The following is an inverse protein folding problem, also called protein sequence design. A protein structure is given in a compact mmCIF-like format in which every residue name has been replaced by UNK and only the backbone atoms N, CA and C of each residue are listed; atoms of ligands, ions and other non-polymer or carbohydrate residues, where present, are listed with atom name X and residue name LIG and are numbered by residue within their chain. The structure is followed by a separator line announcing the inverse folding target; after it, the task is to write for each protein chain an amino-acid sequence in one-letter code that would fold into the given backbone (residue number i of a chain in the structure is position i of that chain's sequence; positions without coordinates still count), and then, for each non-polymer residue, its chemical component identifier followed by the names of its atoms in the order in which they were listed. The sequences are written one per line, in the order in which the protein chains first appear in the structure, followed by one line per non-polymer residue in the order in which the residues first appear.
data_IF_564472063244
#
_entry.id   IF_564472063244
#
_cell.length_a   1.000
_cell.length_b   1.000
_cell.length_c   1.000
_cell.angle_alpha   90.00
_cell.angle_beta   90.00
_cell.angle_gamma   90.00
#
_symmetry.space_group_name_H-M   'P 1'
#
loop_
_entity.id
_entity.type
_entity.pdbx_description
1 polymer ?
#
# COMPACT_ATOMS: atom_id res chain seq x y z
N UNK A 1 19.03 8.79 16.77
CA UNK A 1 18.63 7.16 16.37
C UNK A 1 18.03 8.21 15.37
N UNK A 2 18.21 7.42 14.37
CA UNK A 2 17.03 7.56 13.25
C UNK A 2 15.84 6.91 13.10
N UNK A 3 14.88 7.27 13.59
CA UNK A 3 13.48 6.52 13.38
C UNK A 3 13.24 6.43 12.04
N UNK A 4 13.24 5.60 11.30
CA UNK A 4 13.17 5.05 10.09
C UNK A 4 10.93 5.07 9.85
N UNK A 5 10.65 5.72 8.88
CA UNK A 5 9.06 5.82 9.36
C UNK A 5 9.16 4.89 7.77
N UNK A 6 8.66 3.88 7.94
CA UNK A 6 8.13 2.23 7.14
C UNK A 6 6.71 3.46 6.23
N UNK A 7 6.36 4.72 5.35
CA UNK A 7 5.56 4.67 4.93
C UNK A 7 4.99 3.69 3.95
N UNK A 8 3.77 2.95 4.81
CA UNK A 8 2.90 1.35 3.91
C UNK A 8 2.35 2.14 2.72
N UNK A 9 2.57 2.07 1.60
CA UNK A 9 1.79 2.63 0.61
C UNK A 9 0.57 1.20 0.47
N UNK A 10 -0.67 2.15 0.77
CA UNK A 10 -1.87 1.21 0.05
C UNK A 10 -2.16 1.92 -1.06
N UNK A 11 -2.25 0.97 -2.10
CA UNK A 11 -2.06 0.69 -3.78
C UNK A 11 -3.19 1.13 -3.57
N UNK A 12 -4.41 2.48 -3.83
CA UNK A 12 -5.83 1.87 -4.66
C UNK A 12 -5.94 1.53 -5.32
N UNK A 13 -5.96 0.12 -5.74
CA UNK A 13 -6.67 -0.68 -7.08
C UNK A 13 -7.80 0.20 -7.54
N UNK A 14 -7.78 0.98 -8.29
CA UNK A 14 -9.05 1.54 -9.78
C UNK A 14 -9.83 0.18 -9.58
N UNK A 15 -11.18 -0.40 -9.19
CA UNK A 15 -12.22 -0.90 -9.77
C UNK A 15 -12.50 -0.76 -11.38
N UNK A 16 -11.92 -0.94 -12.09
CA UNK A 16 -12.95 -1.23 -13.32
C UNK A 16 -13.06 -2.78 -14.08
N UNK A 17 -13.86 -3.73 -13.34
CA UNK A 17 -14.73 -4.47 -14.46
C UNK A 17 -16.12 -5.17 -13.42
N UNK A 18 -17.22 -5.32 -13.98
CA UNK A 18 -18.47 -5.74 -13.64
C UNK A 18 -18.04 -7.34 -14.09
N UNK A 19 -17.52 -7.98 -13.05
CA UNK A 19 -18.40 -9.24 -12.40
C UNK A 19 -19.12 -9.25 -11.60
N UNK A 20 -20.43 -10.12 -11.50
CA UNK A 20 -21.09 -9.99 -10.49
C UNK A 20 -20.57 -11.34 -9.64
N UNK A 21 -19.90 -10.79 -9.19
CA UNK A 21 -19.27 -11.91 -7.31
C UNK A 21 -19.87 -10.84 -6.74
N UNK A 22 -20.83 -12.07 -5.88
CA UNK A 22 -21.39 -11.92 -4.62
C UNK A 22 -19.86 -11.12 -3.71
N UNK A 23 -20.45 -10.15 -2.78
CA UNK A 23 -19.51 -9.19 -2.33
C UNK A 23 -19.00 -10.00 -1.49
N UNK A 24 -17.34 -10.39 -1.67
CA UNK A 24 -16.73 -11.06 -0.77
C UNK A 24 -16.98 -10.24 0.71
N UNK A 25 -16.93 -11.46 1.41
CA UNK A 25 -17.04 -10.34 2.92
C UNK A 25 -15.97 -10.50 3.19
N UNK A 26 -15.29 -9.05 3.77
CA UNK A 26 -14.24 -8.69 4.10
C UNK A 26 -14.16 -8.85 5.41
N UNK A 27 -13.03 -9.72 5.82
CA UNK A 27 -11.98 -10.45 7.01
C UNK A 27 -10.66 -9.34 7.88
N UNK A 28 -10.96 -9.13 8.73
CA UNK A 28 -10.10 -8.26 9.51
C UNK A 28 -9.20 -9.10 10.28
N UNK A 29 -7.71 -8.77 9.94
CA UNK A 29 -6.84 -9.55 10.94
C UNK A 29 -7.19 -9.25 12.62
N UNK A 30 -7.13 -9.88 13.31
CA UNK A 30 -7.23 -9.82 14.60
C UNK A 30 -5.80 -9.91 15.39
N UNK A 31 -5.65 -9.75 16.69
CA UNK A 31 -4.30 -10.17 17.33
C UNK A 31 -5.08 -10.33 18.90
N UNK A 32 -5.16 -11.93 19.34
CA UNK A 32 -5.23 -12.17 21.06
C UNK A 32 -4.42 -13.06 21.05
N UNK A 33 -3.72 -12.65 22.53
CA UNK A 33 -2.47 -13.54 23.33
C UNK A 33 -1.60 -13.67 21.58
N UNK A 34 -0.96 -12.67 21.30
CA UNK A 34 0.10 -12.99 20.79
C UNK A 34 -0.25 -13.65 19.14
N UNK A 35 -1.40 -13.89 19.06
CA UNK A 35 -1.66 -14.95 17.39
C UNK A 35 -2.36 -13.94 16.85
N UNK A 36 -3.01 -13.61 15.36
CA UNK A 36 -3.33 -13.61 14.45
C UNK A 36 -4.42 -14.62 14.16
N UNK A 37 -5.82 -13.90 13.85
CA UNK A 37 -7.02 -14.17 13.49
C UNK A 37 -7.77 -14.00 12.57
N UNK A 38 -8.75 -13.87 12.18
CA UNK A 38 -9.88 -13.18 11.08
C UNK A 38 -11.45 -12.95 12.05
N UNK A 39 -11.65 -11.80 11.90
CA UNK A 39 -13.03 -11.41 12.39
C UNK A 39 -14.11 -10.54 10.88
N UNK A 40 -15.05 -10.84 11.07
CA UNK A 40 -16.02 -10.66 10.28
C UNK A 40 -16.67 -8.74 10.78
N UNK A 41 -16.90 -8.02 9.93
CA UNK A 41 -17.27 -6.48 10.34
C UNK A 41 -18.32 -6.76 11.52
N UNK A 42 -18.77 -7.88 11.66
CA UNK A 42 -20.12 -7.54 12.97
C UNK A 42 -19.19 -8.02 14.16
N UNK A 43 -18.01 -8.17 14.09
CA UNK A 43 -16.41 -8.72 15.10
C UNK A 43 -16.50 -10.25 15.56
N UNK A 44 -17.49 -11.07 14.80
CA UNK A 44 -17.71 -12.22 14.52
C UNK A 44 -16.23 -13.21 14.45
N UNK A 45 -15.94 -13.69 15.21
CA UNK A 45 -14.33 -14.52 14.49
C UNK A 45 -14.76 -15.25 13.82
N UNK A 46 -14.17 -15.84 12.38
CA UNK A 46 -14.46 -16.47 11.69
C UNK A 46 -13.00 -17.40 11.63
N UNK A 47 -11.77 -16.60 11.54
CA UNK A 47 -10.90 -17.72 11.40
C UNK A 47 -10.50 -17.26 13.04
N UNK A 48 -10.12 -18.37 13.96
CA UNK A 48 -9.95 -18.08 15.23
C UNK A 48 -7.71 -18.33 15.18
N UNK A 49 -7.84 -17.37 16.15
CA UNK A 49 -6.10 -16.98 16.79
C UNK A 49 -5.12 -18.09 16.76
N UNK A 50 -4.14 -18.07 15.45
CA UNK A 50 -3.68 -19.07 15.11
C UNK A 50 -2.37 -18.84 14.87
N UNK A 51 -2.17 -17.35 13.33
CA UNK A 51 -1.45 -17.51 13.08
C UNK A 51 -0.11 -16.57 13.82
N UNK A 52 1.45 -16.65 13.16
CA UNK A 52 2.29 -15.54 13.98
C UNK A 52 1.88 -14.28 13.29
N UNK A 53 1.73 -14.18 12.09
CA UNK A 53 1.08 -12.96 11.69
C UNK A 53 -0.17 -13.42 10.43
N UNK A 54 -0.80 -11.87 10.20
CA UNK A 54 -2.02 -12.05 9.41
C UNK A 54 -2.29 -10.57 8.59
N UNK A 55 -2.09 -10.73 6.93
CA UNK A 55 -2.46 -9.49 6.54
C UNK A 55 -3.80 -9.68 5.92
N UNK A 56 -4.24 -8.55 5.31
CA UNK A 56 -5.79 -8.53 4.79
C UNK A 56 -5.73 -9.27 3.54
N UNK A 57 -6.82 -9.60 3.51
CA UNK A 57 -7.18 -10.40 2.06
C UNK A 57 -7.24 -9.41 0.95
N UNK A 58 -6.57 -10.12 -0.38
CA UNK A 58 -6.39 -9.85 -1.30
C UNK A 58 -6.65 -11.09 -2.54
N UNK A 59 -7.65 -10.66 -3.55
CA UNK A 59 -7.96 -11.45 -4.12
C UNK A 59 -8.79 -12.93 -3.65
N UNK A 60 -9.17 -13.14 -2.55
CA UNK A 60 -9.56 -14.08 -2.02
C UNK A 60 -8.78 -15.09 -0.91
N UNK A 61 -7.24 -14.70 -0.94
CA UNK A 61 -6.26 -15.24 -0.39
C UNK A 61 -5.86 -13.88 0.48
N UNK A 62 -5.57 -14.67 1.94
CA UNK A 62 -4.39 -13.94 2.68
C UNK A 62 -3.34 -14.44 2.87
N UNK A 63 -1.85 -13.62 3.77
CA UNK A 63 -0.59 -14.08 3.23
C UNK A 63 -0.76 -14.21 5.09
N UNK A 64 -0.43 -15.78 5.03
CA UNK A 64 -0.39 -15.89 6.93
C UNK A 64 1.10 -16.45 7.48
N UNK A 65 1.40 -15.96 8.49
CA UNK A 65 2.99 -16.26 8.46
C UNK A 65 2.73 -18.05 9.51
N UNK A 66 3.11 -18.90 9.68
CA UNK A 66 3.19 -20.04 10.46
C UNK A 66 5.11 -20.51 10.14
N UNK A 67 5.68 -19.40 11.29
CA UNK A 67 7.03 -20.41 11.00
C UNK A 67 7.66 -19.10 9.62
N UNK A 68 6.97 -19.45 8.69
CA UNK A 68 7.30 -19.04 6.84
C UNK A 68 5.92 -18.41 6.88
N UNK A 69 5.97 -17.58 5.74
CA UNK A 69 4.62 -17.16 5.22
C UNK A 69 3.79 -17.88 4.12
N UNK A 70 3.03 -18.45 4.02
CA UNK A 70 1.57 -18.93 3.05
C UNK A 70 0.58 -18.57 3.00
N UNK A 71 -0.04 -18.98 2.49
CA UNK A 71 -2.08 -18.18 2.19
C UNK A 71 -2.60 -19.35 2.81
N UNK A 72 -3.96 -18.63 2.91
CA UNK A 72 -5.72 -18.97 3.37
C UNK A 72 -6.75 -18.69 2.88
N UNK A 73 -7.04 -18.99 2.80
CA UNK A 73 -8.79 -18.78 2.29
C UNK A 73 -9.60 -17.93 3.39
N UNK A 74 -10.75 -17.74 2.89
CA UNK A 74 -11.62 -16.84 3.77
C UNK A 74 -12.43 -17.79 4.78
N UNK A 75 -11.89 -19.39 4.48
CA UNK A 75 -12.64 -20.41 5.74
C UNK A 75 -11.31 -20.56 6.47
N UNK A 76 -10.50 -20.34 5.91
CA UNK A 76 -9.12 -20.42 7.19
C UNK A 76 -8.61 -21.46 7.02
N UNK A 77 -8.94 -22.17 5.72
CA UNK A 77 -7.80 -23.69 5.42
C UNK A 77 -6.52 -22.92 4.63
N UNK A 78 -5.62 -23.90 4.69
CA UNK A 78 -4.06 -23.24 4.08
C UNK A 78 -4.51 -23.60 2.46
N UNK A 79 -4.52 -22.61 1.75
CA UNK A 79 -4.70 -22.90 0.80
C UNK A 79 -3.11 -23.02 -0.11
N UNK A 80 -2.33 -22.45 0.62
CA UNK A 80 -0.83 -22.46 -0.07
C UNK A 80 0.14 -22.69 1.19
N UNK A 81 1.02 -23.54 1.47
CA UNK A 81 1.20 -24.04 2.58
C UNK A 81 2.67 -23.15 2.93
N UNK A 82 2.87 -22.83 3.91
CA UNK A 82 3.87 -21.99 4.56
C UNK A 82 5.33 -22.45 4.30
N UNK A 83 5.81 -21.91 3.15
CA UNK A 83 6.80 -22.10 2.75
C UNK A 83 7.61 -20.79 1.97
N UNK A 84 7.42 -19.52 2.26
CA UNK A 84 8.15 -18.51 2.10
C UNK A 84 8.87 -17.69 2.51
N UNK A 85 10.07 -17.09 2.68
CA UNK A 85 10.35 -16.33 3.53
C UNK A 85 10.06 -14.72 3.50
N UNK A 86 9.34 -14.31 2.70
CA UNK A 86 8.18 -13.14 2.02
C UNK A 86 6.93 -14.03 1.19
N UNK A 87 5.51 -13.18 1.55
CA UNK A 87 4.97 -12.96 0.78
C UNK A 87 3.86 -11.71 0.72
N UNK A 88 3.81 -11.49 -0.21
CA UNK A 88 2.84 -9.91 -0.49
C UNK A 88 1.56 -10.40 -1.21
N UNK A 89 0.36 -9.42 -1.14
CA UNK A 89 -0.63 -9.34 -1.23
C UNK A 89 -0.91 -9.83 -2.97
N UNK A 90 -2.09 -10.61 -3.27
CA UNK A 90 -2.57 -11.09 -4.53
C UNK A 90 -2.77 -9.69 -5.41
N UNK A 91 -2.25 -9.31 -6.57
CA UNK A 91 -2.58 -8.04 -7.06
C UNK A 91 -2.47 -8.94 -8.77
N UNK A 92 -4.04 -8.47 -9.42
CA UNK A 92 -4.30 -9.02 -10.86
C UNK A 92 -3.77 -10.75 -11.43
N UNK A 93 -4.26 -11.74 -10.25
CA UNK A 93 -4.08 -12.62 -10.25
C UNK A 93 -2.32 -13.50 -9.91
N UNK A 94 -1.69 -12.58 -9.43
CA UNK A 94 -0.19 -12.88 -9.02
C UNK A 94 -0.11 -12.57 -7.61
N UNK A 95 0.88 -13.03 -6.96
CA UNK A 95 1.57 -12.50 -5.48
C UNK A 95 3.21 -13.14 -5.68
N UNK A 96 3.65 -11.58 -5.53
CA UNK A 96 5.30 -11.60 -5.33
C UNK A 96 5.66 -12.36 -3.65
N UNK A 97 6.83 -13.55 -4.02
CA UNK A 97 7.12 -14.20 -2.67
C UNK A 97 8.39 -14.67 -3.03
N UNK A 98 9.20 -14.36 -1.83
CA UNK A 98 10.54 -14.16 -1.81
C UNK A 98 11.55 -15.83 -1.03
N UNK A 99 11.87 -16.48 -1.90
CA UNK A 99 12.38 -17.88 -1.69
C UNK A 99 14.48 -17.76 -1.20
N UNK A 100 14.75 -18.52 -0.24
CA UNK A 100 15.63 -18.73 -0.33
C UNK A 100 17.04 -17.34 0.93
N UNK A 101 16.31 -16.98 1.75
CA UNK A 101 17.05 -16.15 2.77
C UNK A 101 17.47 -16.28 4.34
N UNK A 102 16.92 -17.69 4.35
CA UNK A 102 17.13 -18.13 5.54
C UNK A 102 17.04 -19.39 6.13
N UNK A 103 17.83 -20.84 6.22
CA UNK A 103 17.67 -22.02 6.11
C UNK A 103 17.66 -23.03 4.92
N UNK A 104 18.19 -24.06 5.04
CA UNK A 104 18.01 -25.25 3.89
C UNK A 104 17.16 -25.27 3.06
N UNK A 105 16.88 -24.67 2.32
CA UNK A 105 15.67 -24.82 0.80
C UNK A 105 15.91 -26.00 0.20
N UNK A 106 15.23 -26.68 -0.04
CA UNK A 106 15.68 -27.93 -0.65
C UNK A 106 15.88 -27.78 -2.21
N UNK A 107 15.57 -26.29 -2.56
CA UNK A 107 15.76 -26.06 -4.13
C UNK A 107 16.46 -24.72 -4.09
N UNK A 108 17.74 -24.33 -3.80
CA UNK A 108 18.77 -23.38 -4.23
C UNK A 108 19.62 -24.17 -5.17
N UNK A 109 19.32 -24.39 -6.25
CA UNK A 109 20.13 -25.15 -7.02
C UNK A 109 21.61 -24.08 -7.72
N UNK A 110 21.11 -22.70 -7.07
CA UNK A 110 22.34 -21.87 -7.59
C UNK A 110 23.13 -20.86 -6.55
N UNK A 111 23.22 -21.38 -5.00
CA UNK A 111 23.82 -21.47 -3.94
C UNK A 111 24.07 -19.88 -4.04
N UNK A 112 23.47 -18.84 -4.05
CA UNK A 112 23.17 -17.51 -3.96
C UNK A 112 22.48 -16.46 -2.32
N UNK A 113 23.30 -16.27 -1.59
CA UNK A 113 23.02 -16.08 -0.52
C UNK A 113 22.03 -14.69 -0.80
N UNK A 114 21.08 -14.48 0.01
CA UNK A 114 19.90 -13.46 -0.26
C UNK A 114 18.66 -13.57 -0.36
N UNK A 115 18.22 -14.67 -1.22
CA UNK A 115 16.54 -14.83 -1.35
C UNK A 115 16.28 -14.11 -2.56
N UNK A 116 15.41 -14.55 -3.16
CA UNK A 116 15.10 -14.26 -4.67
C UNK A 116 13.41 -14.12 -4.59
N UNK A 117 12.87 -13.22 -5.52
CA UNK A 117 11.37 -12.90 -5.99
C UNK A 117 11.55 -13.80 -6.79
N UNK A 118 9.92 -14.30 -7.16
CA UNK A 118 9.03 -14.33 -8.14
C UNK A 118 7.72 -14.37 -7.69
N UNK A 119 7.30 -15.34 -8.49
CA UNK A 119 5.21 -14.66 -8.36
C UNK A 119 4.79 -15.85 -8.53
N UNK A 120 3.73 -15.95 -7.90
CA UNK A 120 2.89 -17.30 -8.16
C UNK A 120 1.70 -16.87 -8.41
N UNK A 121 0.62 -17.70 -8.74
CA UNK A 121 -0.80 -18.16 -8.76
C UNK A 121 -1.26 -18.47 -7.49
N UNK A 122 -2.52 -18.04 -7.66
CA UNK A 122 -3.39 -18.60 -6.46
C UNK A 122 -3.54 -19.92 -6.24
N UNK A 123 -2.84 -21.09 -7.18
CA UNK A 123 -2.97 -21.79 -6.99
C UNK A 123 -1.47 -22.58 -6.25
N UNK A 124 -0.78 -21.60 -6.09
CA UNK A 124 0.87 -21.71 -5.22
C UNK A 124 2.10 -22.24 -6.11
N UNK A 125 1.70 -22.37 -7.47
CA UNK A 125 2.29 -22.42 -8.90
C UNK A 125 3.29 -21.28 -9.63
N UNK A 126 4.48 -21.29 -9.29
CA UNK A 126 5.44 -20.45 -10.39
C UNK A 126 4.95 -19.94 -11.57
N UNK A 127 4.22 -18.93 -11.77
CA UNK A 127 4.32 -18.36 -13.20
C UNK A 127 5.72 -17.85 -13.60
N UNK A 128 6.50 -16.87 -12.85
CA UNK A 128 8.09 -16.45 -12.70
C UNK A 128 8.72 -17.24 -11.78
N UNK A 129 9.68 -18.20 -11.78
CA UNK A 129 10.70 -18.63 -10.77
C UNK A 129 11.22 -17.28 -9.69
N UNK A 130 11.88 -17.66 -9.06
CA UNK A 130 12.63 -16.48 -8.36
C UNK A 130 13.71 -16.17 -8.98
N UNK A 131 13.93 -14.96 -9.32
CA UNK A 131 15.28 -14.33 -9.94
C UNK A 131 15.81 -13.20 -9.64
N UNK A 132 14.86 -12.27 -9.08
CA UNK A 132 14.91 -11.06 -8.82
C UNK A 132 15.57 -10.74 -7.65
N UNK A 133 16.57 -9.67 -7.33
CA UNK A 133 16.62 -9.25 -5.83
C UNK A 133 15.68 -8.38 -5.20
N UNK A 134 14.79 -7.76 -6.08
CA UNK A 134 13.67 -7.63 -5.27
C UNK A 134 12.24 -7.19 -6.46
N UNK A 135 11.11 -7.19 -5.90
CA UNK A 135 10.21 -7.44 -6.54
C UNK A 135 8.90 -6.46 -5.93
N UNK A 136 8.13 -5.93 -7.03
CA UNK A 136 6.64 -5.32 -6.19
C UNK A 136 5.38 -5.59 -6.81
N UNK A 137 4.57 -5.64 -5.99
CA UNK A 137 3.37 -6.05 -7.09
C UNK A 137 2.47 -5.67 -8.46
N UNK A 138 2.37 -6.84 -8.91
CA UNK A 138 1.29 -5.97 -10.31
C UNK A 138 0.59 -4.82 -10.46
N UNK A 139 0.42 -3.61 -10.67
CA UNK A 139 -0.06 -2.70 -11.41
C UNK A 139 -0.52 -2.38 -12.92
N UNK A 140 -1.66 -2.31 -13.73
CA UNK A 140 -1.56 -1.55 -14.72
C UNK A 140 -1.04 -3.21 -15.75
N UNK A 141 -0.93 -4.49 -15.15
CA UNK A 141 -0.51 -5.08 -16.23
C UNK A 141 1.07 -4.94 -15.82
N UNK A 142 1.86 -4.70 -14.92
CA UNK A 142 3.33 -4.40 -14.52
C UNK A 142 3.49 -5.23 -13.22
N UNK A 143 4.81 -5.35 -12.98
CA UNK A 143 5.11 -5.40 -11.64
C UNK A 143 6.46 -4.68 -11.98
N UNK A 144 7.05 -3.69 -10.95
CA UNK A 144 8.78 -3.52 -10.83
C UNK A 144 9.27 -4.73 -10.38
N UNK A 145 10.84 -5.13 -11.01
CA UNK A 145 11.39 -5.70 -10.56
C UNK A 145 12.99 -4.87 -10.52
N UNK A 146 13.55 -5.69 -9.56
CA UNK A 146 15.31 -5.30 -9.28
C UNK A 146 15.93 -6.37 -9.66
N UNK A 147 16.99 -6.39 -10.49
CA UNK A 147 18.02 -7.49 -11.07
C UNK A 147 19.27 -6.63 -11.01
N UNK A 148 20.53 -6.73 -10.61
CA UNK A 148 21.51 -6.16 -10.44
C UNK A 148 21.97 -4.66 -10.47
N UNK A 149 21.02 -4.49 -8.97
CA UNK A 149 20.97 -3.35 -8.26
C UNK A 149 19.84 -2.27 -9.56
N UNK A 150 19.65 -2.47 -10.09
CA UNK A 150 18.62 -1.55 -11.18
C UNK A 150 17.31 -2.06 -11.29
N UNK A 151 16.47 -0.72 -11.40
CA UNK A 151 14.98 -1.56 -11.52
C UNK A 151 14.33 -1.33 -12.84
N UNK A 152 13.76 -2.76 -13.39
CA UNK A 152 12.78 -2.37 -14.87
C UNK A 152 11.14 -3.22 -14.28
N UNK A 153 10.89 -3.27 -15.51
CA UNK A 153 9.59 -3.91 -15.46
C UNK A 153 9.50 -5.27 -16.33
N UNK A 154 8.17 -6.02 -15.77
CA UNK A 154 7.99 -7.63 -16.01
C UNK A 154 6.63 -7.57 -16.69
N UNK A 155 5.96 -8.24 -17.47
CA UNK A 155 4.66 -8.61 -17.46
C UNK A 155 4.36 -9.75 -16.90
N UNK A 156 2.74 -10.18 -16.77
CA UNK A 156 2.43 -10.96 -16.56
C UNK A 156 2.91 -12.49 -16.71
N UNK A 157 3.46 -12.32 -17.57
CA UNK A 157 3.85 -13.96 -17.88
C UNK A 157 5.52 -14.10 -17.89
N UNK A 158 6.32 -12.88 -16.63
CA UNK A 158 7.65 -12.75 -16.38
C UNK A 158 8.41 -12.25 -17.53
N UNK A 159 7.92 -12.04 -18.83
CA UNK A 159 8.75 -11.41 -19.29
C UNK A 159 9.27 -9.87 -18.99
N UNK A 160 10.40 -9.63 -19.83
CA UNK A 160 10.77 -7.92 -19.35
C UNK A 160 10.51 -7.10 -20.48
N UNK A 161 9.85 -6.38 -19.66
CA UNK A 161 9.38 -5.29 -21.33
C UNK A 161 9.94 -4.22 -20.96
N UNK A 162 10.77 -3.51 -19.87
CA UNK A 162 11.43 -2.56 -19.84
C UNK A 162 12.86 -3.13 -18.79
N UNK A 163 13.69 -2.98 -19.67
CA UNK A 163 15.40 -3.66 -19.25
C UNK A 163 15.33 -2.70 -17.37
N UNK A 164 16.23 -3.67 -16.67
CA UNK A 164 16.46 -3.06 -15.27
C UNK A 164 17.51 -1.87 -16.17
N UNK A 165 17.13 -1.05 -15.47
CA UNK A 165 18.08 0.67 -16.37
C UNK A 165 17.50 1.68 -14.93
N UNK A 166 16.64 1.53 -13.99
CA UNK A 166 16.51 2.74 -12.92
C UNK A 166 16.98 2.92 -11.91
N UNK A 167 17.57 3.65 -11.37
CA UNK A 167 17.69 3.16 -9.42
C UNK A 167 16.73 3.21 -8.89
N UNK A 168 15.82 3.85 -9.10
CA UNK A 168 13.99 3.19 -8.38
C UNK A 168 12.83 3.64 -9.38
N UNK A 169 12.24 2.21 -8.27
CA UNK A 169 10.62 2.51 -9.42
C UNK A 169 9.46 2.41 -8.50
N UNK A 170 8.42 2.98 -8.73
CA UNK A 170 7.24 2.59 -8.35
C UNK A 170 5.94 2.15 -9.28
N UNK A 171 5.55 1.17 -8.56
CA UNK A 171 4.38 0.75 -9.67
C UNK A 171 3.27 1.56 -10.36
N UNK A 172 3.55 1.01 -11.67
CA UNK A 172 2.28 1.48 -12.31
C UNK A 172 0.96 2.21 -11.94
N UNK A 173 0.76 3.39 -12.29
CA UNK A 173 -0.51 4.32 -11.56
C UNK A 173 -0.98 5.01 -12.75
N UNK A 174 -2.37 4.43 -13.09
CA UNK A 174 -2.72 5.33 -14.44
C UNK A 174 -1.96 5.02 -15.94
N UNK A 175 -1.48 4.06 -16.00
CA UNK A 175 -0.76 4.13 -17.34
C UNK A 175 1.21 4.33 -17.09
N UNK A 176 1.10 5.44 -15.98
CA UNK A 176 2.82 5.71 -15.55
C UNK A 176 3.39 5.19 -14.73
N UNK A 177 4.71 5.18 -14.68
CA UNK A 177 5.38 4.30 -13.51
C UNK A 177 6.23 5.68 -13.03
N UNK A 178 6.03 6.20 -11.79
CA UNK A 178 7.19 7.13 -11.27
C UNK A 178 8.35 6.35 -10.90
N UNK A 179 9.80 6.51 -11.70
CA UNK A 179 11.02 5.93 -12.22
C UNK A 179 12.49 7.22 -11.53
N UNK A 180 13.03 7.04 -11.18
CA UNK A 180 14.34 7.40 -10.88
C UNK A 180 15.21 7.00 -11.70
N UNK A 181 16.24 8.09 -12.51
CA UNK A 181 16.91 8.11 -13.31
C UNK A 181 18.24 8.98 -13.11
N UNK A 182 19.69 8.62 -12.45
CA UNK A 182 20.73 9.69 -12.48
C UNK A 182 20.48 10.66 -11.22
N UNK A 183 19.72 10.18 -10.47
CA UNK A 183 19.05 11.11 -9.10
C UNK A 183 18.42 11.48 -9.03
N UNK A 184 17.18 11.93 -9.91
CA UNK A 184 16.17 12.24 -10.14
C UNK A 184 15.31 11.22 -10.83
N UNK A 185 13.89 11.69 -10.08
CA UNK A 185 12.61 11.08 -10.71
C UNK A 185 11.89 11.97 -12.30
N UNK A 186 11.04 11.09 -12.68
CA UNK A 186 10.79 11.34 -13.90
C UNK A 186 9.35 10.19 -13.68
N UNK A 187 8.59 9.97 -15.24
CA UNK A 187 7.58 9.20 -15.30
C UNK A 187 7.83 8.18 -16.43
N UNK A 188 7.73 6.94 -16.85
CA UNK A 188 7.85 6.61 -18.06
C UNK A 188 6.75 5.66 -18.11
N UNK A 189 5.85 5.70 -19.09
CA UNK A 189 5.14 4.85 -19.96
C UNK A 189 5.28 3.37 -19.81
N UNK A 190 4.55 2.45 -20.49
CA UNK A 190 4.65 1.10 -20.42
C UNK A 190 5.52 0.70 -21.43
N UNK A 191 5.76 1.18 -22.97
CA UNK A 191 6.94 1.09 -23.12
C UNK A 191 7.91 1.37 -23.22
N UNK A 192 8.78 1.88 -22.28
CA UNK A 192 9.45 2.32 -21.57
C UNK A 192 10.59 4.06 -22.02
N UNK A 193 9.03 4.47 -22.86
CA UNK A 193 9.53 5.75 -23.14
C UNK A 193 9.45 6.84 -21.77
N UNK A 194 10.06 7.92 -22.01
CA UNK A 194 10.17 9.01 -20.71
C UNK A 194 9.01 9.65 -21.05
N UNK A 195 7.62 9.45 -20.53
CA UNK A 195 6.69 10.70 -20.75
C UNK A 195 6.93 11.94 -20.05
N UNK A 196 7.48 11.90 -18.76
CA UNK A 196 8.26 13.40 -18.16
C UNK A 196 9.17 12.66 -17.99
N UNK A 197 10.68 13.86 -17.97
CA UNK A 197 12.19 13.60 -18.14
C UNK A 197 12.47 13.61 -16.82
N UNK A 198 13.54 12.70 -16.34
CA UNK A 198 14.15 12.95 -14.41
C UNK A 198 14.25 14.55 -14.56
N UNK A 199 13.84 14.87 -13.46
CA UNK A 199 13.97 16.43 -13.28
C UNK A 199 13.22 16.67 -11.85
N UNK A 200 12.66 15.69 -10.93
CA UNK A 200 11.99 16.04 -9.69
C UNK A 200 13.17 15.22 -8.49
N UNK A 201 13.31 16.03 -7.69
CA UNK A 201 13.57 15.01 -6.26
C UNK A 201 12.93 13.71 -5.82
N UNK A 202 11.92 13.97 -5.84
CA UNK A 202 10.79 13.11 -5.67
C UNK A 202 9.91 13.22 -6.24
N UNK A 203 9.14 12.07 -6.83
CA UNK A 203 7.58 11.71 -7.17
C UNK A 203 6.85 10.70 -6.58
N UNK A 204 6.08 10.89 -6.47
CA UNK A 204 4.46 10.03 -6.18
C UNK A 204 3.65 9.52 -7.83
N UNK A 205 3.17 8.10 -7.49
CA UNK A 205 2.29 7.97 -8.40
C UNK A 205 1.61 8.83 -8.77
N UNK A 206 0.54 9.00 -10.17
CA UNK A 206 -0.61 9.26 -10.25
C UNK A 206 -1.83 8.85 -9.77
N UNK A 207 -2.20 9.97 -9.60
CA UNK A 207 -3.47 9.56 -8.66
C UNK A 207 -4.89 11.04 -9.00
N UNK A 208 -5.96 10.54 -9.58
CA UNK A 208 -6.51 11.47 -10.31
C UNK A 208 -6.20 12.26 -11.05
N UNK A 209 -5.65 12.00 -12.28
CA UNK A 209 -4.66 12.78 -13.09
C UNK A 209 -3.94 13.74 -12.50
N UNK A 210 -2.98 13.39 -11.18
CA UNK A 210 -2.34 14.59 -10.61
C UNK A 210 -0.72 13.60 -10.11
N UNK A 211 0.24 14.21 -9.94
CA UNK A 211 0.70 13.61 -9.13
C UNK A 211 1.32 14.25 -8.22
N UNK A 212 2.26 14.15 -7.14
CA UNK A 212 2.72 14.85 -6.14
C UNK A 212 4.42 15.11 -6.60
N UNK A 213 4.79 16.62 -6.55
CA UNK A 213 6.48 15.90 -7.07
C UNK A 213 7.22 16.77 -6.13
N UNK A 214 8.68 16.79 -6.02
CA UNK A 214 9.16 17.61 -5.38
C UNK A 214 10.01 17.97 -5.83
N UNK A 215 10.41 19.95 -5.47
CA UNK A 215 11.51 20.77 -6.33
C UNK A 215 11.78 21.88 -5.51
N UNK A 216 13.19 21.73 -5.44
CA UNK A 216 13.20 23.07 -4.33
C UNK A 216 13.12 22.77 -2.95
N UNK A 217 12.74 21.67 -2.95
CA UNK A 217 12.71 21.21 -1.09
C UNK A 217 11.29 21.60 -0.68
N UNK A 218 10.57 21.61 -1.68
CA UNK A 218 9.15 21.83 -1.85
C UNK A 218 8.44 20.84 -2.58
N UNK A 219 7.01 20.42 -2.21
CA UNK A 219 5.89 19.50 -2.86
C UNK A 219 4.92 20.45 -3.58
N UNK A 220 4.90 20.19 -4.96
CA UNK A 220 3.58 20.79 -5.85
C UNK A 220 3.02 19.50 -5.97
N UNK A 221 2.26 19.49 -7.66
CA UNK A 221 1.89 18.77 -7.91
C UNK A 221 1.76 19.18 -10.17
N UNK A 222 1.50 17.79 -10.53
CA UNK A 222 2.03 18.25 -11.92
C UNK A 222 0.92 16.85 -12.98
N UNK A 223 0.36 17.67 -13.85
CA UNK A 223 -0.81 16.43 -14.69
C UNK A 223 0.45 15.40 -15.10
N UNK A 224 -0.62 14.36 -15.87
CA UNK A 224 0.58 13.54 -16.98
C UNK A 224 1.27 14.03 -18.29
N UNK A 225 1.54 15.17 -18.67
CA UNK A 225 1.82 16.15 -19.49
C UNK A 225 3.38 16.68 -18.75
N UNK A 226 3.65 16.41 -17.59
CA UNK A 226 4.10 16.85 -16.87
C UNK A 226 4.26 18.50 -16.12
N UNK A 227 3.27 19.07 -16.78
CA UNK A 227 2.97 20.59 -16.32
C UNK A 227 2.66 20.49 -15.28
N UNK A 228 3.16 21.47 -14.44
CA UNK A 228 2.98 21.94 -13.14
C UNK A 228 1.78 22.80 -13.02
N UNK A 229 0.37 21.90 -12.14
CA UNK A 229 -1.03 22.40 -11.53
C UNK A 229 -0.92 22.79 -10.54
N UNK A 230 -0.15 22.41 -9.69
CA UNK A 230 -0.06 23.00 -8.15
C UNK A 230 1.51 23.63 -8.09
N UNK A 231 1.86 24.71 -7.80
CA UNK A 231 3.40 24.82 -7.61
C UNK A 231 3.81 24.69 -6.53
N UNK A 232 5.15 24.09 -6.38
CA UNK A 232 6.00 23.50 -5.25
C UNK A 232 5.91 24.98 -4.18
N UNK A 233 4.99 24.41 -2.59
CA UNK A 233 4.76 25.09 -1.97
C UNK A 233 4.91 24.50 -0.38
N UNK A 234 4.56 22.86 -0.37
CA UNK A 234 3.57 22.72 0.51
C UNK A 234 5.62 21.88 1.08
N UNK A 235 5.36 21.41 2.60
CA UNK A 235 6.47 20.52 3.05
C UNK A 235 6.19 18.85 2.94
N UNK A 236 4.82 18.43 2.73
CA UNK A 236 4.69 17.09 2.14
C UNK A 236 3.03 17.37 1.47
N UNK A 237 2.87 15.91 1.46
CA UNK A 237 1.65 15.70 0.57
C UNK A 237 1.32 14.80 0.06
N UNK A 238 0.16 13.65 0.41
CA UNK A 238 -0.31 12.77 0.04
C UNK A 238 -1.22 13.03 -1.39
N UNK A 239 -1.14 11.60 -2.09
CA UNK A 239 -2.13 11.68 -3.45
C UNK A 239 -3.62 12.36 -3.18
N UNK A 240 -4.18 12.54 -4.21
CA UNK A 240 -5.42 13.06 -4.56
C UNK A 240 -6.82 11.45 -3.96
N UNK A 241 -7.14 11.73 -3.50
CA UNK A 241 -8.50 10.52 -3.51
C UNK A 241 -10.04 11.60 -3.45
N UNK A 242 -10.79 11.17 -3.95
CA UNK A 242 -12.18 11.91 -4.30
C UNK A 242 -12.22 13.36 -4.18
N UNK A 243 -10.99 13.88 -4.83
CA UNK A 243 -11.09 15.44 -5.67
C UNK A 243 -10.21 16.34 -3.95
N UNK A 244 -9.38 15.49 -3.17
CA UNK A 244 -8.95 16.36 -2.18
C UNK A 244 -7.42 15.10 -1.96
N UNK A 245 -6.22 16.20 -1.77
CA UNK A 245 -5.08 15.28 -1.31
C UNK A 245 -4.38 15.84 0.22
N UNK A 246 -4.19 15.35 0.79
CA UNK A 246 -3.73 16.37 2.31
C UNK A 246 -2.28 16.61 1.74
N UNK A 247 -2.28 17.55 2.87
CA UNK A 247 -0.52 18.77 2.19
C UNK A 247 -0.34 18.88 3.76
N UNK A 248 1.04 19.28 3.74
CA UNK A 248 1.43 19.99 5.09
C UNK A 248 1.76 21.22 4.89
N UNK A 249 1.61 22.12 5.33
CA UNK A 249 2.21 23.56 5.33
C UNK A 249 2.71 24.31 6.52
N UNK A 250 3.37 24.64 6.26
CA UNK A 250 3.97 25.26 7.92
C UNK A 250 3.79 24.36 9.48
N UNK A 251 3.96 23.36 9.40
CA UNK A 251 4.37 21.96 9.86
C UNK A 251 2.63 21.91 10.24
N UNK A 252 1.94 22.22 9.94
CA UNK A 252 0.73 21.53 9.91
C UNK A 252 0.08 20.71 8.71
N UNK A 253 -0.81 20.08 8.94
CA UNK A 253 -1.84 19.23 7.57
C UNK A 253 -3.29 19.70 7.40
N UNK A 254 -3.90 20.07 6.41
CA UNK A 254 -4.65 20.45 5.75
C UNK A 254 -5.34 19.24 4.55
N UNK A 255 -6.24 19.83 3.90
CA UNK A 255 -6.73 19.41 2.57
C UNK A 255 -6.94 20.30 1.42
N UNK A 256 -5.94 20.18 0.61
CA UNK A 256 -6.68 20.80 -0.92
C UNK A 256 -7.46 20.10 -1.86
N UNK A 257 -8.16 21.25 -2.62
CA UNK A 257 -8.79 20.64 -3.68
C UNK A 257 -7.64 20.38 -5.11
N UNK A 258 -7.98 20.04 -6.49
CA UNK A 258 -7.37 20.07 -7.58
C UNK A 258 -6.79 21.21 -7.87
N UNK A 259 -7.47 22.21 -7.55
CA UNK A 259 -6.74 23.83 -8.20
C UNK A 259 -5.54 24.14 -7.26
N UNK A 260 -5.55 23.37 -6.21
CA UNK A 260 -4.80 23.63 -4.61
C UNK A 260 -5.24 25.05 -3.82
N UNK A 261 -6.32 25.02 -3.62
CA UNK A 261 -6.99 25.80 -3.03
C UNK A 261 -7.61 24.69 -1.42
N UNK A 262 -7.40 25.70 -0.51
CA UNK A 262 -7.51 24.56 0.85
C UNK A 262 -9.04 24.45 0.73
N UNK A 263 -9.63 22.89 0.98
CA UNK A 263 -10.89 23.08 1.61
C UNK A 263 -10.70 22.51 3.29
N UNK A 264 -9.93 22.04 4.00
CA UNK A 264 -9.75 21.95 5.14
C UNK A 264 -8.51 22.79 5.23
N UNK A 265 -7.86 23.66 6.01
CA UNK A 265 -7.27 24.65 6.37
C UNK A 265 -6.34 23.56 7.02
N UNK A 266 -4.87 23.75 7.10
CA UNK A 266 -3.71 23.20 7.41
C UNK A 266 -3.75 23.58 9.38
N UNK A 267 -4.10 22.81 9.84
CA UNK A 267 -4.63 22.50 11.26
C UNK A 267 -4.18 21.18 11.87
N UNK A 268 -3.90 19.92 11.63
CA UNK A 268 -3.87 19.07 12.21
C UNK A 268 -2.11 18.82 12.48
N UNK A 269 -1.36 17.49 13.17
CA UNK A 269 0.03 17.82 13.66
C UNK A 269 -0.05 16.25 12.36
N UNK A 270 -0.99 15.13 11.99
CA UNK A 270 -0.81 14.32 10.66
C UNK A 270 -2.18 14.37 10.20
N UNK A 271 -1.97 14.13 9.33
CA UNK A 271 -3.18 13.46 8.13
C UNK A 271 -3.46 12.31 7.24
N UNK A 272 -4.16 11.91 6.85
CA UNK A 272 -3.77 10.75 5.69
C UNK A 272 -5.09 10.73 4.58
N UNK A 273 -4.83 9.91 3.45
CA UNK A 273 -5.82 10.11 2.48
C UNK A 273 -7.18 10.13 3.17
N UNK A 274 -8.23 10.46 2.52
CA UNK A 274 -9.41 10.17 2.76
C UNK A 274 -9.80 8.71 2.27
N UNK A 275 -10.52 7.76 2.76
CA UNK A 275 -11.09 6.50 2.49
C UNK A 275 -12.60 6.37 2.91
N UNK A 276 -13.55 6.11 1.88
CA UNK A 276 -14.81 5.65 2.66
C UNK A 276 -15.92 6.71 3.28
N UNK A 277 -15.14 8.25 2.72
CA UNK A 277 -16.06 8.88 3.53
C UNK A 277 -15.16 10.13 4.50
N UNK A 278 -14.22 9.33 5.38
CA UNK A 278 -13.37 9.44 6.45
C UNK A 278 -11.89 9.60 5.78
N UNK A 279 -11.50 10.39 6.66
CA UNK A 279 -9.73 10.54 6.81
C UNK A 279 -9.35 10.66 8.25
N UNK A 280 -8.02 9.74 8.52
CA UNK A 280 -7.67 9.76 9.70
C UNK A 280 -6.70 10.94 9.99
N UNK A 281 -7.08 11.71 11.01
CA UNK A 281 -6.16 13.19 11.52
C UNK A 281 -5.90 13.42 13.28
N UNK A 282 -4.13 13.53 13.17
CA UNK A 282 -4.04 13.42 14.35
C UNK A 282 -3.81 15.06 14.94
N UNK A 283 -4.57 15.11 16.23
CA UNK A 283 -4.56 16.70 16.52
C UNK A 283 -4.70 16.52 18.43
N UNK A 284 -3.67 16.95 18.70
CA UNK A 284 -3.05 17.39 20.02
C UNK A 284 -2.69 15.51 20.90
N UNK A 285 -1.63 15.42 19.72
CA UNK A 285 -1.21 14.13 20.15
C UNK A 285 -2.08 12.53 19.81
N UNK A 286 -3.44 12.34 19.57
CA UNK A 286 -4.04 11.65 19.59
C UNK A 286 -4.69 11.53 17.80
N UNK A 287 -5.47 10.79 17.45
CA UNK A 287 -5.91 10.35 15.99
C UNK A 287 -7.58 10.30 16.23
N UNK A 288 -7.96 11.09 15.43
CA UNK A 288 -9.66 11.07 15.53
C UNK A 288 -10.00 10.85 13.58
N UNK A 289 -11.18 11.50 13.45
CA UNK A 289 -11.49 11.41 12.02
C UNK A 289 -12.20 12.11 11.63
N UNK A 290 -12.34 12.80 10.28
CA UNK A 290 -12.87 13.80 9.93
C UNK A 290 -13.38 13.88 8.52
N UNK A 291 -14.66 14.04 7.70
CA UNK A 291 -15.40 14.20 6.87
C UNK A 291 -14.69 15.30 5.81
N UNK A 292 -15.16 15.24 4.66
CA UNK A 292 -14.59 16.06 3.59
C UNK A 292 -14.95 17.43 4.11
N UNK A 293 -15.61 18.04 4.26
CA UNK A 293 -16.28 19.35 5.37
C UNK A 293 -15.19 19.91 5.93
N UNK A 294 -14.34 18.72 6.82
CA UNK A 294 -13.44 19.23 7.68
C UNK A 294 -13.81 18.98 9.20
N UNK A 295 -15.00 18.69 9.25
CA UNK A 295 -15.92 18.25 10.77
C UNK A 295 -15.36 17.05 11.26
N UNK A 296 -14.90 16.57 12.63
CA UNK A 296 -14.61 15.76 13.31
C UNK A 296 -15.90 15.15 13.69
N UNK A 297 -15.91 13.83 13.14
CA UNK A 297 -16.97 12.52 13.34
C UNK A 297 -16.55 11.71 14.02
N UNK A 298 -15.43 11.48 14.21
CA UNK A 298 -14.69 10.79 15.56
C UNK A 298 -13.73 11.92 16.39
N UNK A 299 -14.18 12.02 17.46
CA UNK A 299 -12.91 12.93 18.31
C UNK A 299 -11.64 12.50 18.62
N UNK A 300 -10.61 13.25 18.39
CA UNK A 300 -9.43 12.43 18.39
C UNK A 300 -9.02 11.80 20.16
N UNK A 301 -9.13 10.35 20.23
CA UNK A 301 -8.72 9.49 20.99
C UNK A 301 -8.18 8.00 20.79
N UNK A 302 -7.59 7.83 20.00
CA UNK A 302 -6.99 6.43 19.17
C UNK A 302 -5.15 7.23 19.39
N UNK A 303 -4.38 6.13 19.71
CA UNK A 303 -3.24 6.55 19.63
C UNK A 303 -2.48 6.23 18.52
N UNK A 304 -3.32 5.26 17.29
CA UNK A 304 -2.91 5.44 15.71
C UNK A 304 -4.53 5.10 15.55
N UNK A 305 -4.78 5.64 14.12
CA UNK A 305 -5.51 5.00 13.50
C UNK A 305 -5.06 4.92 11.91
N UNK A 306 -6.11 3.97 10.95
CA UNK A 306 -6.01 3.46 9.60
C UNK A 306 -7.26 4.26 8.97
N UNK A 307 -6.72 4.50 7.92
CA UNK A 307 -8.03 4.84 7.07
C UNK A 307 -8.84 3.54 6.90
N UNK A 308 -10.10 3.81 6.78
CA UNK A 308 -11.05 3.17 6.47
C UNK A 308 -10.89 1.81 5.24
N UNK A 309 -10.97 0.68 5.85
CA UNK A 309 -11.48 -0.35 4.41
C UNK A 309 -12.34 -1.30 4.61
N UNK A 310 -13.11 -1.53 3.91
CA UNK A 310 -14.64 -1.62 3.91
C UNK A 310 -15.30 -0.99 4.89
N UNK A 311 -16.42 -1.34 5.93
CA UNK A 311 -16.87 -0.91 7.12
C UNK A 311 -16.12 -0.37 8.02
N UNK A 312 -15.05 -0.50 8.02
CA UNK A 312 -14.08 -0.67 9.65
C UNK A 312 -12.36 -0.23 9.56
N UNK A 313 -12.52 0.42 10.14
CA UNK A 313 -10.96 1.39 10.48
C UNK A 313 -10.10 0.56 11.56
N UNK A 314 -8.86 -0.05 11.23
CA UNK A 314 -8.14 -0.67 12.16
C UNK A 314 -7.50 0.85 13.34
N UNK A 315 -8.04 0.54 14.46
CA UNK A 315 -7.07 1.78 16.10
C UNK A 315 -6.14 0.92 16.47
N UNK A 316 -5.38 2.23 17.25
CA UNK A 316 -5.10 1.50 18.65
C UNK A 316 -4.95 2.19 19.85
N UNK A 317 -5.58 1.98 20.77
CA UNK A 317 -5.89 2.63 22.08
C UNK A 317 -5.57 1.81 23.48
N UNK A 318 -4.63 2.34 24.26
CA UNK A 318 -4.19 2.22 25.21
C UNK A 318 -2.96 0.25 24.25
N UNK A 319 -2.10 0.93 23.47
CA UNK A 319 -1.50 -0.19 22.94
C UNK A 319 -2.05 -0.97 22.05
N UNK A 320 -2.95 -1.26 22.33
CA UNK A 320 -3.95 -2.54 21.82
C UNK A 320 -4.61 -2.15 20.89
N UNK A 321 -4.75 -3.15 19.58
CA UNK A 321 -5.27 -3.05 18.51
C UNK A 321 -6.93 -3.32 18.77
N UNK A 322 -7.64 -2.27 17.91
CA UNK A 322 -9.02 -2.87 17.62
C UNK A 322 -9.62 -2.21 16.29
N UNK A 323 -10.85 -2.54 16.04
CA UNK A 323 -11.83 -2.31 14.70
C UNK A 323 -12.55 -1.37 15.26
N UNK A 324 -13.00 -0.26 14.72
CA UNK A 324 -14.18 0.55 14.78
C UNK A 324 -15.00 0.68 13.57
N UNK A 325 -16.55 1.33 13.88
CA UNK A 325 -16.76 1.40 12.33
C UNK A 325 -17.16 2.98 12.26
N UNK A 326 -17.91 3.72 11.43
CA UNK A 326 -17.95 4.87 10.95
C UNK A 326 -18.21 5.95 11.86
N UNK A 327 -19.28 5.54 12.98
CA UNK A 327 -19.34 6.34 14.10
C UNK A 327 -18.37 6.14 15.43
N UNK A 328 -17.17 5.57 14.76
CA UNK A 328 -16.32 5.33 16.26
C UNK A 328 -16.43 4.46 17.38
N UNK A 329 -17.70 3.95 17.41
CA UNK A 329 -18.02 2.18 17.88
C UNK A 329 -16.65 0.91 17.33
N UNK A 330 -16.33 0.78 18.94
CA UNK A 330 -15.98 -0.33 18.63
C UNK A 330 -16.80 -1.43 18.09
N UNK A 331 -16.49 -2.08 16.93
CA UNK A 331 -16.89 -3.13 16.60
C UNK A 331 -16.11 -4.73 16.90
N UNK A 332 -15.13 -4.76 16.97
CA UNK A 332 -13.99 -5.55 17.77
C UNK A 332 -12.68 -4.48 18.62
N UNK A 333 -13.30 -4.91 20.19
CA UNK A 333 -12.34 -4.10 21.24
C UNK A 333 -10.95 -5.12 21.06
N UNK A 334 -10.02 -3.92 21.45
CA UNK A 334 -9.07 -4.67 21.82
C UNK A 334 -8.82 -5.43 23.63
N UNK A 335 -8.85 -6.86 22.98
CA UNK A 335 -9.35 -7.33 24.24
C UNK A 335 -8.39 -7.23 25.60
N UNK A 336 -9.40 -7.62 26.43
CA UNK A 336 -8.27 -7.52 27.88
C UNK A 336 -7.23 -8.20 28.39
#
# INVERSE_FOLDING_TARGET
MKKSWFYLWFTLTTLSAMSVCTAATILYPVVVGGRWGYVRKSGETVINPQFDRAEMFAEGLAPVRMGRWGYVDATGKVAINPQFDKAEDFSEGLAAVKLGGGGPAPFNPFGIGGGHYGYINPEGKYVVNPQFDDAGTFAGGFAAVKMGGHWGFIDKTGKIVINPQFDDAAAFSENLAAVKLAGHFGYTDASGKMAINPQFEKAQPFSEGLAGVRTGGKWGFVDKSGKVTINPQFDDVGSFVKGLAPVRQSGHWGYIDPTGKFVINAQFDEAAAFSEGLAPVRQSGHWGYVDPSGKLVINPQFDEAMPFTGDLARVKSGGRIGYINASGKFVWNPAK
#
